data_IF_151285611910
#
_entry.id   IF_151285611910
#
_cell.length_a   1.000
_cell.length_b   1.000
_cell.length_c   1.000
_cell.angle_alpha   90.00
_cell.angle_beta   90.00
_cell.angle_gamma   90.00
#
_symmetry.space_group_name_H-M   'P 1'
#
loop_
_entity.id
_entity.type
_entity.pdbx_description
1 polymer ?
#
# COMPACT_ATOMS: atom_id res chain seq x y z
N UNK A 1 8.27 -3.76 -5.74
CA UNK A 1 9.51 -3.09 -5.67
C UNK A 1 9.06 -2.81 -4.45
N UNK A 2 10.19 -2.92 -3.56
CA UNK A 2 9.84 -3.55 -1.84
C UNK A 2 10.33 -4.92 -1.31
N UNK A 3 10.87 -5.30 -0.54
CA UNK A 3 10.81 -6.80 0.00
C UNK A 3 10.95 -6.67 1.05
N UNK A 4 10.08 -5.87 1.64
CA UNK A 4 9.60 -5.97 3.40
C UNK A 4 8.49 -6.95 3.73
N UNK A 5 7.92 -7.19 4.67
CA UNK A 5 6.77 -7.66 5.06
C UNK A 5 5.97 -7.85 3.88
N UNK A 6 5.06 -6.70 3.78
CA UNK A 6 4.34 -6.85 2.87
C UNK A 6 4.45 -6.99 1.20
N UNK A 7 5.77 -6.22 0.76
CA UNK A 7 6.20 -7.06 -0.19
C UNK A 7 6.51 -8.25 -0.77
N UNK A 8 7.27 -9.12 0.83
CA UNK A 8 6.74 -10.76 0.43
C UNK A 8 5.69 -11.01 0.54
N UNK A 9 4.61 -10.42 1.27
CA UNK A 9 2.91 -11.12 0.96
C UNK A 9 2.96 -11.02 -0.29
N UNK A 10 2.63 -9.85 -1.21
CA UNK A 10 2.46 -9.52 -2.23
C UNK A 10 2.79 -10.15 -3.33
N UNK A 11 4.50 -10.80 -3.01
CA UNK A 11 4.99 -11.59 -3.99
C UNK A 11 4.16 -13.01 -3.47
N UNK A 12 3.96 -13.65 -2.24
CA UNK A 12 3.35 -15.10 -2.42
C UNK A 12 1.90 -14.75 -3.18
N UNK A 13 2.01 -14.06 -3.03
CA UNK A 13 -0.20 -13.54 -3.81
C UNK A 13 0.28 -13.74 -4.93
N UNK A 14 1.10 -13.22 -5.71
CA UNK A 14 1.19 -12.96 -7.39
C UNK A 14 1.41 -13.89 -7.54
N UNK A 15 2.44 -14.96 -7.10
CA UNK A 15 2.84 -16.36 -7.76
C UNK A 15 1.36 -17.08 -7.36
N UNK A 16 1.17 -17.20 -6.38
CA UNK A 16 -0.39 -18.09 -6.25
C UNK A 16 -1.47 -18.21 -7.13
N UNK A 17 -1.64 -16.75 -7.63
CA UNK A 17 -1.96 -16.07 -9.14
C UNK A 17 -1.46 -16.14 -10.45
N UNK A 18 -0.59 -17.16 -10.13
CA UNK A 18 0.21 -17.41 -11.56
C UNK A 18 1.06 -16.67 -12.27
N UNK A 19 1.43 -15.64 -11.35
CA UNK A 19 2.02 -14.42 -12.47
C UNK A 19 4.11 -14.79 -12.29
N UNK A 20 4.64 -14.89 -12.98
CA UNK A 20 6.04 -14.64 -12.55
C UNK A 20 6.41 -13.41 -11.90
N UNK A 21 6.90 -14.09 -10.39
CA UNK A 21 7.04 -12.44 -9.98
C UNK A 21 8.34 -12.72 -9.60
N UNK A 22 9.26 -11.19 -9.79
CA UNK A 22 10.20 -10.43 -9.30
C UNK A 22 10.16 -9.50 -8.33
N UNK A 23 11.55 -9.39 -7.42
CA UNK A 23 11.34 -8.14 -6.15
C UNK A 23 12.71 -7.03 -6.12
N UNK A 24 12.47 -6.07 -6.35
CA UNK A 24 13.52 -4.79 -6.34
C UNK A 24 13.70 -4.73 -5.10
N UNK A 25 14.86 -4.19 -4.37
CA UNK A 25 15.44 -4.11 -3.05
C UNK A 25 17.03 -3.54 -2.95
N UNK A 26 16.82 -2.48 -2.42
CA UNK A 26 17.92 -1.81 -1.88
C UNK A 26 19.02 -2.43 -0.92
N UNK A 27 17.99 -3.92 -0.18
CA UNK A 27 19.23 -4.68 0.44
C UNK A 27 19.66 -5.95 -0.13
N UNK A 28 20.96 -6.05 -0.42
CA UNK A 28 21.79 -7.17 -1.21
C UNK A 28 21.07 -8.58 -1.38
N UNK A 29 20.62 -8.53 -0.20
CA UNK A 29 20.22 -10.49 -0.27
C UNK A 29 18.66 -10.42 0.16
N UNK A 30 17.76 -9.33 -0.43
CA UNK A 30 16.51 -9.52 0.13
C UNK A 30 15.54 -9.26 -1.33
N UNK A 31 16.23 -9.31 -2.61
CA UNK A 31 15.33 -9.25 -3.66
C UNK A 31 16.45 -9.53 -4.81
N UNK A 32 15.68 -9.94 -6.14
CA UNK A 32 16.42 -10.06 -7.39
C UNK A 32 16.80 -9.50 -8.15
N UNK A 33 16.61 -8.09 -8.17
CA UNK A 33 16.99 -7.13 -8.53
C UNK A 33 17.97 -5.59 -7.24
N UNK A 34 18.70 -4.94 -7.88
CA UNK A 34 18.94 -3.67 -7.34
C UNK A 34 18.85 -2.38 -7.81
N UNK A 35 18.07 -2.40 -8.47
CA UNK A 35 17.37 -1.19 -9.47
C UNK A 35 16.45 -1.67 -10.07
N UNK A 36 15.14 -0.37 -10.52
CA UNK A 36 14.41 -0.80 -11.29
C UNK A 36 14.31 -1.00 -12.53
N UNK A 37 15.70 -0.22 -13.15
CA UNK A 37 16.01 -0.56 -14.21
C UNK A 37 16.66 -1.70 -15.22
N UNK A 38 17.23 -2.24 -14.38
CA UNK A 38 17.47 -3.68 -14.33
C UNK A 38 16.41 -5.10 -14.43
N UNK A 39 15.57 -4.40 -13.37
CA UNK A 39 14.45 -5.76 -13.13
C UNK A 39 13.28 -5.19 -14.27
N UNK A 40 13.68 -3.72 -14.95
CA UNK A 40 12.59 -3.66 -16.26
C UNK A 40 13.05 -4.07 -17.58
N UNK A 41 14.53 -4.01 -17.78
CA UNK A 41 15.85 -4.52 -18.60
C UNK A 41 15.65 -6.21 -18.99
N UNK A 42 15.41 -6.66 -17.29
CA UNK A 42 15.59 -8.42 -18.18
C UNK A 42 13.65 -9.00 -18.24
N UNK A 43 12.42 -8.42 -17.48
CA UNK A 43 11.47 -9.22 -18.33
C UNK A 43 10.39 -8.41 -18.43
N UNK A 44 10.48 -7.00 -18.71
CA UNK A 44 9.50 -5.95 -19.10
C UNK A 44 7.97 -6.25 -18.47
N UNK A 45 7.61 -5.91 -17.41
CA UNK A 45 6.56 -6.51 -16.77
C UNK A 45 5.34 -5.40 -16.47
N UNK A 46 4.70 -5.76 -16.71
CA UNK A 46 3.05 -5.23 -16.97
C UNK A 46 2.14 -4.46 -15.91
N UNK A 47 2.97 -5.01 -14.63
CA UNK A 47 2.10 -4.93 -13.48
C UNK A 47 3.37 -4.28 -12.77
N UNK A 48 3.26 -3.47 -11.88
CA UNK A 48 4.05 -3.37 -10.52
C UNK A 48 3.45 -3.42 -9.27
N UNK A 49 4.25 -3.66 -8.18
CA UNK A 49 3.46 -3.41 -6.66
C UNK A 49 4.80 -2.23 -6.48
N UNK A 50 4.35 -1.05 -6.03
CA UNK A 50 5.03 -0.43 -5.08
C UNK A 50 5.04 -0.63 -3.87
N UNK A 51 5.73 -1.43 -3.02
CA UNK A 51 5.58 -1.90 -1.32
C UNK A 51 6.95 -1.41 -0.73
N UNK A 52 7.35 -0.56 -0.91
CA UNK A 52 8.41 0.39 -0.12
C UNK A 52 7.95 1.07 1.02
N UNK A 53 9.05 1.72 1.74
CA UNK A 53 8.78 2.61 2.79
C UNK A 53 7.97 3.81 2.21
N UNK A 54 6.69 4.07 2.78
CA UNK A 54 6.12 6.03 2.36
C UNK A 54 6.65 6.81 2.22
N UNK A 55 7.53 6.85 3.13
CA UNK A 55 8.17 8.57 2.79
C UNK A 55 9.13 7.85 1.38
N UNK A 56 9.86 6.52 0.75
CA UNK A 56 9.75 6.81 -0.93
C UNK A 56 9.27 6.45 -1.34
N UNK A 57 7.96 6.14 -1.59
CA UNK A 57 6.66 6.23 -2.51
C UNK A 57 7.33 6.93 -3.87
N UNK A 58 7.10 8.10 -3.70
CA UNK A 58 7.20 9.51 -4.54
C UNK A 58 8.53 8.79 -5.32
N UNK A 59 9.98 8.43 -4.63
CA UNK A 59 11.40 7.94 -5.26
C UNK A 59 11.01 6.75 -6.18
N UNK A 60 10.37 6.15 -5.82
CA UNK A 60 9.62 4.75 -6.49
C UNK A 60 8.96 4.70 -7.96
N UNK A 61 7.76 5.96 -7.45
CA UNK A 61 7.21 6.93 -8.65
C UNK A 61 7.76 7.10 -10.24
N UNK A 62 8.91 8.36 -9.49
CA UNK A 62 9.69 8.98 -10.00
C UNK A 62 10.55 7.41 -11.11
N UNK A 63 11.32 7.06 -9.81
CA UNK A 63 12.24 5.84 -10.98
C UNK A 63 11.36 4.90 -11.89
N UNK A 64 9.87 4.82 -12.04
CA UNK A 64 9.50 3.59 -12.74
C UNK A 64 9.26 4.65 -13.94
N UNK A 65 9.22 5.80 -13.61
CA UNK A 65 9.04 7.23 -15.03
C UNK A 65 10.30 7.10 -15.92
N UNK A 66 11.02 7.45 -14.76
CA UNK A 66 12.57 7.74 -15.61
C UNK A 66 13.01 6.59 -16.29
N UNK A 67 12.46 4.81 -16.17
CA UNK A 67 12.55 4.39 -16.54
C UNK A 67 11.78 3.57 -18.15
N UNK A 68 10.85 4.56 -18.34
CA UNK A 68 9.60 4.47 -19.34
C UNK A 68 8.89 3.56 -18.91
N UNK A 69 8.75 3.17 -17.40
CA UNK A 69 7.18 2.09 -17.50
C UNK A 69 6.20 2.79 -17.29
N UNK A 70 5.14 2.18 -18.23
CA UNK A 70 3.95 2.71 -18.46
C UNK A 70 2.82 1.53 -18.15
N UNK A 71 3.19 0.53 -17.38
CA UNK A 71 2.35 -0.39 -17.07
C UNK A 71 1.44 -0.74 -16.19
N UNK A 72 0.43 -0.82 -15.24
CA UNK A 72 -0.26 -1.14 -14.32
C UNK A 72 0.70 -0.88 -13.29
N UNK A 73 0.50 0.02 -12.19
CA UNK A 73 0.89 0.44 -10.75
C UNK A 73 -0.30 0.11 -9.71
N UNK A 74 0.22 -0.75 -8.33
CA UNK A 74 -0.64 -0.94 -7.38
C UNK A 74 0.38 -0.24 -6.25
N UNK A 75 -0.02 0.66 -5.88
CA UNK A 75 0.92 1.64 -4.62
C UNK A 75 0.45 0.98 -3.47
N UNK A 76 1.10 0.58 -2.18
CA UNK A 76 0.59 0.70 -0.72
C UNK A 76 0.62 1.84 -0.30
N UNK A 77 -0.12 1.68 1.15
CA UNK A 77 -1.37 2.96 1.72
C UNK A 77 -0.01 3.51 2.45
N UNK A 78 -0.29 4.38 3.37
CA UNK A 78 -0.99 5.59 2.15
C UNK A 78 -0.12 6.01 1.11
N UNK A 79 -0.31 6.80 0.07
CA UNK A 79 0.17 7.21 -1.03
C UNK A 79 1.73 7.92 -0.71
N UNK A 80 1.60 9.10 -0.06
CA UNK A 80 2.83 9.64 0.60
C UNK A 80 2.59 9.59 1.62
N UNK A 81 3.74 10.45 2.19
CA UNK A 81 4.13 10.50 3.90
C UNK A 81 3.62 11.78 4.32
N UNK A 82 3.84 12.79 2.85
CA UNK A 82 3.35 14.46 3.26
C UNK A 82 2.60 14.78 1.84
N UNK A 83 2.06 15.56 2.03
CA UNK A 83 0.64 16.46 1.18
C UNK A 83 1.56 16.84 -0.01
N UNK A 84 2.47 16.46 -0.98
CA UNK A 84 3.00 17.17 -2.07
C UNK A 84 2.51 16.82 -3.13
N UNK A 85 2.68 17.11 -4.17
CA UNK A 85 2.34 17.35 -5.08
C UNK A 85 2.68 15.82 -6.03
N UNK A 86 2.02 15.06 -6.71
CA UNK A 86 2.36 14.05 -7.63
C UNK A 86 2.92 14.38 -8.96
N UNK A 87 3.82 13.99 -9.36
CA UNK A 87 4.25 14.24 -11.16
C UNK A 87 3.21 13.72 -12.09
N UNK A 88 3.20 13.99 -12.92
CA UNK A 88 2.36 13.50 -14.45
C UNK A 88 2.89 11.70 -14.44
N UNK A 89 1.81 11.18 -14.23
CA UNK A 89 1.67 9.61 -13.94
C UNK A 89 1.78 9.02 -15.74
N UNK A 90 2.75 8.14 -16.04
CA UNK A 90 2.44 7.99 -17.54
C UNK A 90 1.91 6.65 -17.31
N UNK A 91 1.61 5.90 -16.31
CA UNK A 91 0.91 4.66 -15.80
C UNK A 91 -0.41 4.25 -16.61
N UNK A 92 -0.64 3.36 -16.99
CA UNK A 92 -1.47 2.99 -17.67
C UNK A 92 -3.18 2.85 -16.48
N UNK A 93 -2.39 2.40 -15.52
CA UNK A 93 -3.75 2.56 -14.46
C UNK A 93 -2.80 2.67 -12.74
N UNK A 94 -3.18 3.31 -11.92
CA UNK A 94 -2.40 3.45 -10.80
C UNK A 94 -3.62 3.16 -9.79
N UNK A 95 -3.54 2.38 -8.84
CA UNK A 95 -4.25 1.92 -7.48
C UNK A 95 -3.82 2.02 -6.27
N UNK A 96 -4.30 1.94 -5.31
CA UNK A 96 -3.59 2.23 -3.76
C UNK A 96 -3.90 0.90 -3.51
N UNK A 97 -3.06 0.10 -2.10
CA UNK A 97 -3.26 -0.53 -1.57
C UNK A 97 -4.39 -0.86 -0.33
N UNK A 98 -5.40 0.13 -0.52
CA UNK A 98 -6.59 -0.57 0.68
C UNK A 98 -7.44 -1.85 0.27
N UNK A 99 -6.67 -2.16 1.16
CA UNK A 99 -7.48 -4.15 0.67
C UNK A 99 -8.70 -4.23 1.20
N UNK A 100 -8.84 -3.65 2.75
CA UNK A 100 -9.74 -4.02 3.32
C UNK A 100 -11.69 -3.57 2.47
N UNK A 101 -11.47 -2.22 1.55
CA UNK A 101 -12.62 -2.08 0.34
C UNK A 101 -13.09 -3.62 -0.32
N UNK A 102 -12.42 -4.56 -0.38
CA UNK A 102 -12.34 -6.05 -1.22
C UNK A 102 -12.83 -7.04 -0.33
N UNK A 103 -13.40 -6.83 1.39
CA UNK A 103 -13.34 -7.59 2.32
C UNK A 103 -14.60 -7.86 1.72
N UNK A 104 -15.06 -9.16 1.99
CA UNK A 104 -16.81 -9.39 1.28
C UNK A 104 -18.04 -8.91 2.17
N UNK A 105 -17.86 -8.99 3.33
CA UNK A 105 -18.76 -8.16 4.24
C UNK A 105 -18.69 -7.00 4.12
N UNK A 106 -17.47 -6.17 4.19
CA UNK A 106 -17.06 -4.76 3.66
C UNK A 106 -18.10 -4.40 1.93
N UNK A 107 -17.56 -4.92 1.33
CA UNK A 107 -18.55 -5.31 0.05
C UNK A 107 -19.90 -5.19 -0.07
N UNK A 108 -20.54 -6.61 0.72
CA UNK A 108 -21.90 -6.30 1.15
C UNK A 108 -22.64 -5.45 2.05
N UNK A 109 -22.11 -4.45 2.59
CA UNK A 109 -22.55 -3.36 3.63
C UNK A 109 -22.61 -2.48 2.41
N UNK A 110 -21.42 -1.86 1.78
CA UNK A 110 -21.40 -1.13 0.52
C UNK A 110 -22.18 -1.37 -0.52
N UNK A 111 -22.67 -2.36 -0.92
CA UNK A 111 -23.94 -2.50 -1.75
C UNK A 111 -25.45 -2.59 -0.44
N UNK A 112 -25.39 -2.54 0.42
CA UNK A 112 -27.11 -2.25 1.17
C UNK A 112 -26.69 -0.85 1.41
N UNK A 113 -26.07 0.07 1.44
CA UNK A 113 -25.61 1.18 1.83
C UNK A 113 -25.73 2.30 0.34
N UNK A 114 -25.76 1.17 -0.62
CA UNK A 114 -25.86 2.26 -2.31
C UNK A 114 -27.50 2.64 -2.16
N UNK A 115 -28.23 2.40 -2.20
CA UNK A 115 -30.04 3.30 -2.24
C UNK A 115 -30.21 3.32 -0.82
N UNK A 116 -29.35 3.92 0.38
CA UNK A 116 -29.55 4.11 1.49
C UNK A 116 -29.15 5.60 1.96
N UNK A 117 -29.99 6.61 2.38
CA UNK A 117 -29.12 7.63 3.22
C UNK A 117 -28.71 7.37 4.39
N UNK A 118 -27.68 7.49 4.48
CA UNK A 118 -27.29 7.54 5.58
C UNK A 118 -27.37 8.66 6.75
N UNK A 119 -27.81 8.61 7.58
CA UNK A 119 -28.26 9.46 8.57
C UNK A 119 -27.53 9.69 9.74
N UNK A 120 -26.88 8.86 10.31
CA UNK A 120 -25.35 8.69 11.22
C UNK A 120 -24.73 7.54 10.63
N UNK A 121 -23.56 7.90 11.67
CA UNK A 121 -22.50 6.65 11.57
C UNK A 121 -21.68 6.75 12.77
N UNK A 122 -21.14 5.78 13.47
CA UNK A 122 -20.47 5.71 14.56
C UNK A 122 -19.34 4.53 14.31
N UNK A 123 -18.46 4.65 14.28
CA UNK A 123 -17.47 4.05 14.01
C UNK A 123 -15.63 4.05 15.36
N UNK A 124 -15.93 2.51 15.60
CA UNK A 124 -14.97 2.40 16.31
C UNK A 124 -14.01 1.32 16.20
N UNK A 125 -12.77 1.98 16.37
CA UNK A 125 -11.19 0.66 15.84
C UNK A 125 -10.37 1.01 17.18
N UNK A 126 -10.10 -0.17 18.01
CA UNK A 126 -9.02 -0.30 19.10
C UNK A 126 -8.51 -1.35 18.80
N UNK A 127 -7.51 -1.46 19.42
CA UNK A 127 -6.54 -2.65 19.50
C UNK A 127 -5.39 -2.71 20.74
N UNK A 128 -5.16 -3.44 21.55
CA UNK A 128 -3.50 -2.95 22.39
C UNK A 128 -2.79 -3.11 21.76
N UNK A 129 -1.82 -1.55 21.71
CA UNK A 129 -0.64 -1.35 21.00
C UNK A 129 0.57 -2.94 21.13
N UNK A 130 0.92 -3.20 22.64
CA UNK A 130 1.89 -4.69 22.12
C UNK A 130 1.50 -5.84 21.65
N UNK A 131 0.15 -5.66 21.00
CA UNK A 131 -0.54 -6.75 20.19
C UNK A 131 0.58 -6.91 18.64
N UNK A 132 0.46 -5.57 18.41
CA UNK A 132 0.92 -5.01 16.96
C UNK A 132 2.05 -5.35 16.41
N UNK A 133 2.87 -5.50 17.01
CA UNK A 133 4.35 -6.00 16.94
C UNK A 133 5.05 -6.96 18.11
N UNK A 134 4.30 -8.18 17.78
CA UNK A 134 4.95 -8.88 19.49
C UNK A 134 6.39 -9.31 19.10
N UNK A 135 7.32 -8.88 20.32
CA UNK A 135 8.56 -8.72 20.44
C UNK A 135 9.28 -7.37 20.47
N UNK A 136 8.41 -6.53 20.31
CA UNK A 136 8.89 -4.95 20.08
C UNK A 136 8.59 -4.33 21.37
N UNK A 137 9.13 -3.62 22.07
CA UNK A 137 8.42 -2.49 22.99
C UNK A 137 7.69 -1.84 22.06
N UNK A 138 6.51 -1.19 22.89
CA UNK A 138 5.32 -0.95 21.84
C UNK A 138 5.72 0.95 21.49
N UNK A 139 6.19 0.52 23.68
CA UNK A 139 6.90 2.49 23.14
C UNK A 139 7.95 3.20 22.17
N UNK A 140 8.60 2.32 22.17
CA UNK A 140 9.47 2.46 21.00
C UNK A 140 9.22 2.45 19.36
N UNK A 141 7.73 1.88 19.33
CA UNK A 141 7.20 2.22 17.93
C UNK A 141 6.72 3.46 17.78
N UNK A 142 6.55 3.43 16.23
CA UNK A 142 6.11 4.92 15.41
C UNK A 142 5.00 5.16 16.16
N UNK A 143 3.91 4.47 16.48
CA UNK A 143 2.41 4.58 17.18
C UNK A 143 2.62 5.09 18.11
N UNK A 144 3.25 5.13 19.44
CA UNK A 144 3.47 5.26 20.19
C UNK A 144 4.76 6.57 21.02
N UNK A 145 5.00 7.13 19.43
CA UNK A 145 5.96 8.22 19.58
C UNK A 145 5.39 9.63 19.85
N UNK A 146 6.51 10.76 19.81
CA UNK A 146 5.76 11.96 19.72
C UNK A 146 5.06 12.94 18.67
N UNK A 147 5.45 12.20 17.74
CA UNK A 147 5.46 12.13 16.32
C UNK A 147 3.82 11.72 15.32
N UNK A 148 2.91 11.16 16.34
CA UNK A 148 1.85 11.09 15.62
C UNK A 148 0.74 9.87 15.98
N UNK A 149 0.85 9.21 16.64
CA UNK A 149 -0.37 8.64 17.48
C UNK A 149 -0.77 7.22 16.39
N UNK A 150 -1.74 6.73 16.99
CA UNK A 150 -2.32 5.27 16.10
C UNK A 150 -3.06 6.14 14.34
N UNK A 151 -3.13 7.27 14.14
CA UNK A 151 -4.08 7.75 13.03
C UNK A 151 -3.14 7.35 11.92
N UNK A 152 -2.18 7.61 11.82
CA UNK A 152 -0.81 7.81 10.81
C UNK A 152 -0.88 6.08 10.57
N UNK A 153 -1.29 5.49 11.24
CA UNK A 153 -1.34 4.17 11.01
C UNK A 153 -2.35 3.32 10.57
N UNK A 154 -3.70 4.13 10.98
CA UNK A 154 -5.17 3.73 10.34
C UNK A 154 -5.54 4.66 9.48
N UNK A 155 -4.82 4.34 8.17
CA UNK A 155 -5.21 5.13 7.18
C UNK A 155 -6.31 4.14 6.03
N UNK A 156 -6.25 3.23 6.57
CA UNK A 156 -7.25 1.81 6.08
C UNK A 156 -8.15 2.29 6.86
N UNK A 157 -8.76 2.11 7.90
CA UNK A 157 -9.61 2.72 8.72
C UNK A 157 -11.04 3.84 8.30
N UNK A 158 -9.94 5.11 8.31
CA UNK A 158 -9.87 6.25 6.99
C UNK A 158 -10.05 6.34 6.22
N UNK A 159 -9.63 5.40 5.27
CA UNK A 159 -9.89 5.12 3.79
C UNK A 159 -11.35 4.71 3.92
N UNK A 160 -11.53 3.65 4.68
CA UNK A 160 -12.60 2.54 4.77
C UNK A 160 -14.25 3.60 4.90
N UNK A 161 -13.82 4.22 5.53
CA UNK A 161 -15.13 5.27 6.37
C UNK A 161 -15.76 6.13 5.05
N UNK A 162 -14.51 7.03 4.72
CA UNK A 162 -14.99 7.58 3.27
C UNK A 162 -15.39 6.64 2.51
N UNK A 163 -14.95 5.34 2.22
CA UNK A 163 -15.70 4.28 0.66
C UNK A 163 -16.60 4.04 1.04
N UNK A 164 -17.24 3.83 2.21
CA UNK A 164 -18.14 3.31 2.51
C UNK A 164 -19.63 4.55 2.79
N UNK A 165 -18.99 5.55 2.96
CA UNK A 165 -20.31 6.86 3.76
C UNK A 165 -20.26 7.67 2.34
N UNK A 166 -19.15 7.96 1.62
CA UNK A 166 -18.88 9.06 0.91
C UNK A 166 -17.80 9.91 1.77
N UNK A 167 -17.63 11.09 1.09
CA UNK A 167 -16.73 12.58 1.56
C UNK A 167 -18.41 13.04 2.51
#
# INVERSE_FOLDING_TARGET
>A
MGAGSIGIRHHRVLQHLGSTVATVSRRPEAGDYRTVSAALASGHPNYVVIATETERHLESLESLIDCGYSGQVLLEKPILDQPVPLPTLPFSSISVGYHLRFHPAVRQLRSALDSTQVLSAQVRYGQYLPDWRPGRDYRETVTAGPGGGVLLELSHELDLIQWLLGP
#
